data_IF_718768273798
#
_entry.id   IF_718768273798
#
_cell.length_a   1.000
_cell.length_b   1.000
_cell.length_c   1.000
_cell.angle_alpha   90.00
_cell.angle_beta   90.00
_cell.angle_gamma   90.00
#
_symmetry.space_group_name_H-M   'P 1'
#
loop_
_entity.id
_entity.type
_entity.pdbx_description
1 polymer ?
#
# COMPACT_ATOMS: atom_id res chain seq x y z
N UNK A 1 44.35 47.05 -29.85
CA UNK A 1 42.96 47.22 -29.65
C UNK A 1 42.83 45.79 -29.37
N UNK A 2 42.37 44.86 -30.44
CA UNK A 2 42.10 43.46 -29.79
C UNK A 2 41.90 42.66 -28.65
N UNK A 3 43.11 43.49 -27.98
CA UNK A 3 43.74 42.28 -26.45
C UNK A 3 42.39 43.49 -25.75
N UNK A 4 41.83 44.70 -25.64
CA UNK A 4 41.05 45.26 -24.86
C UNK A 4 39.78 44.95 -25.00
N UNK A 5 39.40 44.58 -26.14
CA UNK A 5 38.02 43.97 -26.52
C UNK A 5 37.83 42.65 -25.98
N UNK A 6 39.13 41.99 -25.66
CA UNK A 6 38.68 40.45 -24.87
C UNK A 6 38.16 40.63 -23.46
N UNK A 7 39.70 41.83 -23.03
CA UNK A 7 39.51 41.69 -21.33
C UNK A 7 37.61 42.00 -20.89
N UNK A 8 37.53 43.64 -21.54
CA UNK A 8 36.01 43.95 -21.72
C UNK A 8 35.06 42.94 -21.61
N UNK A 9 34.97 41.76 -22.85
CA UNK A 9 34.44 41.18 -22.98
C UNK A 9 34.14 39.91 -21.83
N UNK A 10 35.25 39.46 -21.34
CA UNK A 10 35.84 38.29 -19.96
C UNK A 10 34.97 39.57 -18.89
N UNK A 11 35.12 39.92 -18.63
CA UNK A 11 34.31 40.99 -17.55
C UNK A 11 33.03 40.76 -17.73
N UNK A 12 32.38 41.01 -18.82
CA UNK A 12 30.93 41.01 -19.21
C UNK A 12 30.95 39.77 -18.58
N UNK A 13 30.97 39.27 -19.10
CA UNK A 13 30.94 37.20 -19.16
C UNK A 13 30.46 37.19 -17.35
N UNK A 14 31.94 37.55 -17.12
CA UNK A 14 31.96 37.47 -15.36
C UNK A 14 31.01 37.83 -14.66
N UNK A 15 31.08 39.49 -15.05
CA UNK A 15 29.56 40.15 -14.34
C UNK A 15 28.58 39.71 -14.16
N UNK A 16 27.67 39.35 -15.67
CA UNK A 16 26.54 38.47 -15.74
C UNK A 16 26.33 36.89 -15.43
N UNK A 17 27.59 36.77 -14.94
CA UNK A 17 27.42 35.23 -14.27
C UNK A 17 27.63 35.67 -13.16
N UNK A 18 27.68 36.33 -12.17
CA UNK A 18 27.69 37.01 -10.88
C UNK A 18 26.09 37.27 -10.81
N UNK A 19 25.41 38.32 -11.67
CA UNK A 19 24.35 39.08 -11.65
C UNK A 19 23.14 38.00 -11.73
N UNK A 20 23.17 36.43 -12.84
CA UNK A 20 22.14 35.78 -12.47
C UNK A 20 22.44 34.70 -11.60
N UNK A 21 23.76 34.60 -11.11
CA UNK A 21 23.64 34.23 -9.46
C UNK A 21 23.25 35.05 -8.59
N UNK A 22 23.35 36.19 -8.33
CA UNK A 22 23.00 36.83 -7.33
C UNK A 22 21.18 37.29 -7.55
N UNK A 23 20.91 37.14 -8.61
CA UNK A 23 19.24 37.20 -9.40
C UNK A 23 18.85 35.50 -8.80
N UNK A 24 19.34 34.45 -9.24
CA UNK A 24 18.86 33.59 -8.82
C UNK A 24 18.48 33.22 -7.22
N UNK A 25 19.10 33.66 -6.55
CA UNK A 25 19.64 33.96 -5.17
C UNK A 25 18.33 34.45 -4.16
N UNK A 26 17.64 35.45 -5.00
CA UNK A 26 16.04 35.89 -4.63
C UNK A 26 14.71 35.46 -5.12
N UNK A 27 15.13 33.71 -4.88
CA UNK A 27 13.70 32.91 -4.72
C UNK A 27 13.46 32.91 -3.70
N UNK A 28 12.11 32.37 -3.20
CA UNK A 28 11.45 32.66 -2.20
C UNK A 28 12.70 32.35 -0.98
N UNK A 29 13.00 32.77 0.10
CA UNK A 29 13.72 32.02 1.42
C UNK A 29 13.85 30.65 1.56
N UNK A 30 14.91 29.85 1.03
CA UNK A 30 15.01 28.43 1.46
C UNK A 30 14.99 28.36 2.86
N UNK A 31 13.66 27.89 3.47
CA UNK A 31 13.77 27.86 4.29
C UNK A 31 14.85 26.55 4.88
N UNK A 32 15.83 27.02 5.75
CA UNK A 32 16.48 25.94 6.12
C UNK A 32 15.95 24.10 6.38
N UNK A 33 15.96 23.22 6.03
CA UNK A 33 15.00 22.36 6.14
C UNK A 33 16.07 21.38 6.85
N UNK A 34 15.30 20.66 7.63
CA UNK A 34 16.25 19.44 8.59
C UNK A 34 15.74 18.05 7.62
N UNK A 35 17.15 17.47 7.06
CA UNK A 35 16.86 16.49 6.40
C UNK A 35 16.51 15.57 7.07
N UNK A 36 15.60 14.25 6.74
CA UNK A 36 15.33 13.16 7.32
C UNK A 36 15.61 11.95 6.53
N UNK A 37 16.20 10.87 7.02
CA UNK A 37 16.26 9.91 5.96
C UNK A 37 14.75 8.53 6.60
N UNK A 38 13.92 7.88 5.95
CA UNK A 38 13.64 7.37 6.41
C UNK A 38 12.77 5.52 5.19
N UNK A 39 12.83 4.78 6.02
CA UNK A 39 12.25 3.71 5.40
C UNK A 39 10.64 3.45 5.23
N UNK A 40 10.32 3.11 4.27
CA UNK A 40 8.66 3.10 3.94
C UNK A 40 8.38 1.49 3.42
N UNK A 41 7.27 1.22 3.42
CA UNK A 41 6.27 0.53 2.41
C UNK A 41 6.42 1.12 1.01
N UNK A 42 6.44 0.39 -0.02
CA UNK A 42 6.84 0.74 -1.49
C UNK A 42 5.20 1.51 -1.69
N UNK A 43 4.09 0.91 -1.57
CA UNK A 43 2.52 2.01 -1.76
C UNK A 43 2.86 3.18 -1.45
N UNK A 44 3.76 3.43 -0.44
CA UNK A 44 3.97 5.19 0.00
C UNK A 44 4.98 5.43 -0.85
N UNK A 45 5.71 5.68 -1.59
CA UNK A 45 6.68 5.53 -2.79
C UNK A 45 6.45 7.23 -3.40
N UNK A 46 5.39 7.32 -3.87
CA UNK A 46 4.80 8.12 -4.73
C UNK A 46 3.91 9.02 -4.04
N UNK A 47 3.58 9.01 -2.96
CA UNK A 47 3.73 9.92 -1.74
C UNK A 47 4.28 10.97 -1.58
N UNK A 48 5.71 10.39 -1.22
CA UNK A 48 6.90 11.15 -0.69
C UNK A 48 7.58 11.69 -1.53
N UNK A 49 7.49 11.55 -3.21
CA UNK A 49 7.77 11.67 -4.48
C UNK A 49 7.36 12.86 -4.98
N UNK A 50 6.08 13.02 -4.39
CA UNK A 50 5.16 13.86 -4.71
C UNK A 50 5.75 15.87 -4.93
N UNK A 51 5.87 16.27 -6.01
CA UNK A 51 5.92 17.76 -5.46
C UNK A 51 5.28 18.31 -5.05
N UNK A 52 4.52 18.48 -4.46
CA UNK A 52 3.43 19.01 -4.14
C UNK A 52 3.38 18.64 -1.73
N UNK A 53 3.98 16.79 -1.77
CA UNK A 53 3.83 16.81 -0.79
C UNK A 53 5.78 17.31 -0.49
N UNK A 54 6.53 17.07 -1.19
CA UNK A 54 7.89 17.81 -1.20
C UNK A 54 7.80 18.83 -0.58
N UNK A 55 7.19 19.90 -1.03
CA UNK A 55 7.09 21.21 -1.16
C UNK A 55 6.33 21.41 0.96
N UNK A 56 5.13 21.13 0.72
CA UNK A 56 4.56 20.70 1.77
C UNK A 56 5.45 20.58 3.51
N UNK A 57 6.06 19.23 3.04
CA UNK A 57 6.97 19.19 4.26
C UNK A 57 8.38 19.94 4.29
N UNK A 58 9.03 20.80 3.22
CA UNK A 58 9.84 21.73 3.12
C UNK A 58 9.45 23.19 3.99
N UNK A 59 8.31 23.82 3.03
CA UNK A 59 7.36 24.81 3.88
C UNK A 59 7.31 24.35 5.83
N UNK A 60 6.85 23.01 6.21
CA UNK A 60 7.30 22.50 7.78
C UNK A 60 8.53 22.48 8.04
N UNK A 61 9.58 22.91 7.10
CA UNK A 61 11.22 22.40 7.50
C UNK A 61 11.76 21.33 7.72
N UNK A 62 10.99 20.18 7.10
CA UNK A 62 11.55 18.92 6.35
C UNK A 62 12.12 18.89 5.11
N UNK A 63 13.04 17.66 4.81
CA UNK A 63 13.57 17.04 3.40
C UNK A 63 13.89 15.66 3.83
N UNK A 64 12.39 15.45 3.28
CA UNK A 64 12.17 13.94 3.64
C UNK A 64 12.83 12.97 2.31
N UNK A 65 14.09 12.10 2.53
CA UNK A 65 14.79 11.15 2.11
C UNK A 65 14.32 9.47 1.93
N UNK A 66 13.55 9.14 1.43
CA UNK A 66 12.56 7.51 1.71
C UNK A 66 12.99 6.45 0.69
N UNK A 67 13.13 5.30 1.65
CA UNK A 67 13.74 4.32 0.73
C UNK A 67 12.80 2.99 1.09
N UNK A 68 12.39 2.73 0.23
CA UNK A 68 11.66 1.32 0.52
C UNK A 68 12.06 0.18 0.99
N UNK A 69 11.09 -0.92 1.86
CA UNK A 69 11.33 -1.99 1.97
C UNK A 69 10.19 -3.07 2.52
N UNK A 70 10.11 -4.41 2.23
CA UNK A 70 8.74 -4.89 2.71
C UNK A 70 8.92 -4.95 4.13
N UNK A 71 7.66 -4.10 4.70
CA UNK A 71 7.03 -3.84 6.19
C UNK A 71 7.73 -4.81 7.29
N UNK A 72 8.46 -6.27 7.38
CA UNK A 72 8.36 -7.31 7.60
C UNK A 72 9.47 -7.36 7.46
N UNK A 73 10.64 -6.63 6.96
CA UNK A 73 11.89 -6.40 6.62
C UNK A 73 12.71 -5.71 7.22
N UNK A 74 11.81 -4.60 7.62
CA UNK A 74 12.11 -3.28 8.02
C UNK A 74 13.24 -3.45 9.43
N UNK A 75 13.02 -4.45 10.75
CA UNK A 75 13.69 -4.52 11.83
C UNK A 75 14.90 -5.19 11.30
N UNK A 76 15.41 -5.88 10.50
CA UNK A 76 16.28 -6.62 9.90
C UNK A 76 17.41 -5.66 9.15
N UNK A 77 17.07 -4.15 8.97
CA UNK A 77 18.45 -3.32 8.35
C UNK A 77 18.98 -2.44 9.02
N UNK A 78 20.07 -1.65 9.32
CA UNK A 78 20.93 -1.09 9.86
C UNK A 78 19.72 0.06 10.49
N UNK A 79 19.04 0.14 11.60
CA UNK A 79 18.09 1.42 11.74
C UNK A 79 18.64 2.42 12.46
N UNK A 80 19.86 2.09 12.92
CA UNK A 80 20.30 3.21 13.32
C UNK A 80 20.83 4.82 11.96
N UNK A 81 20.74 4.03 11.10
CA UNK A 81 20.91 4.63 9.40
C UNK A 81 19.99 5.62 8.91
N UNK A 82 18.68 5.63 10.05
CA UNK A 82 17.13 6.05 9.88
C UNK A 82 16.49 7.00 10.89
N UNK A 83 16.09 7.94 10.44
CA UNK A 83 15.66 8.86 11.57
C UNK A 83 14.22 8.21 11.79
N UNK A 84 12.99 7.70 11.14
CA UNK A 84 12.23 7.10 10.96
C UNK A 84 11.82 5.55 10.07
N UNK A 85 11.06 4.75 10.98
CA UNK A 85 10.29 4.14 9.62
C UNK A 85 9.38 3.93 9.82
N UNK A 86 8.19 3.88 8.17
CA UNK A 86 7.06 3.76 8.38
C UNK A 86 6.31 2.48 7.70
N UNK A 87 6.38 1.63 8.60
CA UNK A 87 5.68 0.35 7.96
C UNK A 87 4.32 0.30 7.62
N UNK A 88 3.72 -0.51 7.04
CA UNK A 88 1.84 -0.65 6.50
C UNK A 88 1.19 -1.00 7.63
N UNK A 89 1.50 -1.41 8.74
CA UNK A 89 0.60 -1.57 9.76
C UNK A 89 1.54 -1.50 11.22
N UNK A 90 0.82 -2.14 12.37
CA UNK A 90 1.21 -1.77 13.82
C UNK A 90 2.04 -2.96 14.49
N UNK A 91 1.97 -4.03 13.75
CA UNK A 91 2.52 -4.81 14.09
C UNK A 91 3.93 -5.35 13.54
N UNK A 92 4.23 -4.67 12.37
CA UNK A 92 6.16 -4.49 11.83
C UNK A 92 6.33 -3.29 12.38
N UNK A 93 5.50 -2.01 12.87
CA UNK A 93 5.84 -1.44 13.52
C UNK A 93 6.34 -1.36 14.99
N UNK A 94 6.17 -2.45 15.87
CA UNK A 94 6.51 -3.29 16.91
C UNK A 94 8.11 -4.12 17.02
N UNK A 95 8.29 -4.83 15.80
CA UNK A 95 9.09 -5.33 15.61
C UNK A 95 10.31 -4.23 15.15
N UNK A 96 9.98 -3.62 14.51
CA UNK A 96 10.70 -2.27 14.25
C UNK A 96 11.36 -1.57 15.50
N UNK A 97 10.51 -1.25 16.25
CA UNK A 97 10.99 -0.37 18.03
C UNK A 97 11.59 -1.44 18.46
N UNK A 98 11.30 -2.74 18.56
CA UNK A 98 12.20 -3.76 19.55
C UNK A 98 13.67 -3.38 18.94
N UNK A 99 13.44 -3.97 17.81
CA UNK A 99 14.84 -4.05 16.91
C UNK A 99 15.70 -2.97 17.10
N UNK A 100 15.07 -1.77 16.94
CA UNK A 100 16.06 -0.34 17.42
C UNK A 100 16.02 -0.43 19.16
N UNK A 101 15.34 -0.92 19.90
CA UNK A 101 15.39 -0.67 21.39
C UNK A 101 15.02 0.25 21.71
N UNK A 102 13.57 0.92 21.27
CA UNK A 102 12.97 1.90 21.47
C UNK A 102 11.75 1.44 22.49
N UNK A 103 11.22 2.15 23.63
CA UNK A 103 11.10 1.57 24.33
C UNK A 103 9.53 3.25 24.33
N UNK A 104 8.26 2.50 23.99
CA UNK A 104 7.42 3.99 23.61
C UNK A 104 7.43 5.22 22.70
N UNK A 105 7.93 4.85 21.64
CA UNK A 105 7.84 5.99 20.55
C UNK A 105 6.45 6.33 20.37
N UNK A 106 6.53 7.49 20.04
CA UNK A 106 5.91 8.23 19.57
C UNK A 106 5.08 8.03 18.25
N UNK A 107 4.32 6.70 18.34
CA UNK A 107 3.84 6.43 16.92
C UNK A 107 2.67 7.17 16.66
N UNK A 108 2.40 7.59 14.85
CA UNK A 108 1.87 7.88 14.74
C UNK A 108 0.65 7.57 13.45
N UNK A 109 -0.52 7.12 13.10
CA UNK A 109 -0.86 6.50 12.48
C UNK A 109 -2.37 7.32 11.35
N UNK A 110 -1.36 8.28 10.60
CA UNK A 110 -1.67 9.23 10.04
C UNK A 110 -3.01 8.46 9.05
N UNK A 111 -3.17 7.52 8.33
CA UNK A 111 -4.18 7.26 7.31
C UNK A 111 -3.88 4.98 7.46
N UNK A 112 -5.07 4.91 6.36
CA UNK A 112 -4.77 3.86 6.37
C UNK A 112 -5.83 3.08 4.61
N UNK A 113 -5.36 1.91 4.73
CA UNK A 113 -5.96 1.53 3.53
C UNK A 113 -6.13 -0.52 3.07
N UNK A 114 -7.67 -0.17 3.14
CA UNK A 114 -8.14 -1.48 3.19
C UNK A 114 -7.54 -2.30 1.69
N UNK A 115 -7.38 -3.64 2.00
CA UNK A 115 -6.66 -4.56 1.05
C UNK A 115 -8.24 -4.95 0.39
N UNK A 116 -8.14 -4.99 -1.11
CA UNK A 116 -9.25 -4.96 -2.24
C UNK A 116 -8.40 -6.44 -3.18
N UNK A 117 -9.02 -6.89 -3.79
CA UNK A 117 -8.77 -7.95 -5.13
C UNK A 117 -9.00 -7.10 -5.98
N UNK A 118 -8.21 -6.73 -7.40
CA UNK A 118 -8.32 -6.21 -8.83
C UNK A 118 -8.84 -7.47 -9.33
N UNK A 119 -9.18 -7.10 -10.39
CA UNK A 119 -10.06 -8.54 -11.44
C UNK A 119 -10.01 -7.83 -12.61
N UNK A 120 -9.51 -8.43 -13.79
CA UNK A 120 -10.36 -8.40 -14.95
C UNK A 120 -11.85 -8.54 -15.11
N UNK A 121 -12.49 -7.89 -15.78
CA UNK A 121 -13.94 -7.81 -16.40
C UNK A 121 -14.59 -9.38 -15.79
N UNK A 122 -14.01 -10.27 -16.78
CA UNK A 122 -14.00 -11.33 -17.25
C UNK A 122 -13.94 -12.33 -15.93
N UNK A 123 -13.03 -12.38 -15.24
CA UNK A 123 -13.07 -12.78 -14.03
C UNK A 123 -13.94 -12.63 -12.70
N UNK A 124 -13.79 -11.07 -13.13
CA UNK A 124 -14.91 -11.01 -11.74
C UNK A 124 -16.32 -11.70 -12.37
N UNK A 125 -16.86 -11.73 -13.72
CA UNK A 125 -18.02 -11.76 -13.94
C UNK A 125 -18.22 -13.60 -13.98
N UNK A 126 -16.94 -14.15 -14.25
CA UNK A 126 -17.27 -15.84 -13.57
C UNK A 126 -16.95 -15.81 -12.19
N UNK A 127 -16.75 -15.30 -11.41
CA UNK A 127 -17.04 -14.99 -10.24
C UNK A 127 -18.05 -15.08 -9.54
N UNK A 128 -18.92 -13.61 -9.94
CA UNK A 128 -19.74 -13.41 -9.88
C UNK A 128 -20.63 -14.63 -10.56
N UNK A 129 -21.22 -15.02 -11.63
CA UNK A 129 -21.77 -16.44 -11.98
C UNK A 129 -21.59 -17.27 -10.94
N UNK A 130 -20.14 -17.76 -10.63
CA UNK A 130 -20.32 -18.98 -10.04
C UNK A 130 -20.59 -18.50 -7.86
N UNK A 131 -21.12 -17.78 -7.66
CA UNK A 131 -21.28 -17.01 -6.27
C UNK A 131 -20.40 -16.67 -5.71
N UNK A 132 -18.83 -16.58 -6.09
CA UNK A 132 -17.82 -15.97 -5.24
C UNK A 132 -17.88 -14.38 -5.25
N UNK A 133 -18.40 -13.81 -6.08
CA UNK A 133 -18.37 -12.72 -6.05
C UNK A 133 -20.03 -11.84 -5.99
N UNK A 134 -20.22 -10.42 -5.47
CA UNK A 134 -21.74 -9.82 -5.33
C UNK A 134 -21.13 -8.64 -6.34
N UNK A 135 -21.36 -8.57 -7.34
CA UNK A 135 -21.41 -6.93 -7.67
C UNK A 135 -22.25 -5.77 -7.18
N UNK A 136 -21.64 -4.63 -7.12
CA UNK A 136 -22.67 -3.47 -6.81
C UNK A 136 -22.51 -2.39 -7.10
N UNK A 137 -21.51 -2.52 -8.48
CA UNK A 137 -21.97 -1.38 -9.28
C UNK A 137 -21.01 -1.86 -10.79
N UNK A 138 -20.91 -1.19 -11.77
CA UNK A 138 -19.68 -1.98 -12.97
C UNK A 138 -18.82 -2.26 -12.61
N UNK A 139 -17.56 -1.79 -11.83
CA UNK A 139 -16.06 -1.84 -11.44
C UNK A 139 -16.30 -1.65 -10.34
N UNK A 140 -17.29 -2.70 -9.56
CA UNK A 140 -17.14 -2.84 -8.20
C UNK A 140 -18.08 -3.53 -7.63
N UNK A 141 -17.22 -4.59 -6.25
CA UNK A 141 -18.11 -5.42 -6.17
C UNK A 141 -17.81 -5.83 -4.53
N UNK A 142 -18.52 -7.22 -4.05
CA UNK A 142 -17.27 -7.52 -3.15
C UNK A 142 -17.45 -9.49 -3.17
N UNK A 143 -15.99 -9.43 -2.70
CA UNK A 143 -15.49 -10.86 -2.87
C UNK A 143 -16.14 -11.47 -1.81
N UNK A 144 -16.58 -12.94 -1.42
CA UNK A 144 -17.29 -13.68 -0.74
C UNK A 144 -16.14 -14.21 -0.19
N UNK A 145 -15.47 -13.99 0.73
CA UNK A 145 -14.52 -14.78 1.68
C UNK A 145 -14.53 -16.61 1.75
N UNK A 146 -15.80 -17.00 2.06
CA UNK A 146 -15.85 -18.07 2.59
C UNK A 146 -16.17 -19.04 1.62
N UNK A 147 -16.72 -18.41 0.45
CA UNK A 147 -16.81 -19.55 -1.12
C UNK A 147 -15.38 -19.66 -1.35
N UNK A 148 -14.94 -17.98 -1.64
CA UNK A 148 -13.37 -18.38 -2.17
C UNK A 148 -12.61 -18.79 -1.91
N UNK A 149 -12.44 -18.91 -0.53
CA UNK A 149 -11.64 -20.16 0.20
C UNK A 149 -12.19 -21.44 0.15
N UNK A 150 -13.46 -21.76 -0.33
CA UNK A 150 -13.73 -23.40 -0.06
C UNK A 150 -13.44 -23.24 -1.58
N UNK A 151 -13.53 -22.35 -2.29
CA UNK A 151 -13.00 -23.11 -3.87
C UNK A 151 -11.76 -23.25 -3.78
N UNK A 152 -10.77 -22.32 -2.65
CA UNK A 152 -9.25 -22.78 -3.13
C UNK A 152 -9.03 -24.05 -2.22
N UNK A 153 -9.88 -24.06 -1.39
CA UNK A 153 -9.88 -25.65 -0.59
C UNK A 153 -9.60 -26.78 -1.49
N UNK A 154 -10.74 -26.53 -2.65
CA UNK A 154 -11.41 -27.68 -3.16
C UNK A 154 -10.32 -27.85 -4.97
N UNK A 155 -9.34 -27.07 -5.16
CA UNK A 155 -8.19 -26.96 -6.01
C UNK A 155 -8.92 -26.12 -6.94
N UNK A 156 -10.11 -25.69 -7.02
CA UNK A 156 -11.09 -25.22 -8.16
C UNK A 156 -10.47 -24.74 -9.66
N UNK A 157 -10.76 -24.87 -10.60
CA UNK A 157 -9.74 -24.22 -11.57
C UNK A 157 -10.72 -23.15 -11.91
N UNK A 158 -10.76 -22.31 -12.96
CA UNK A 158 -11.65 -21.41 -13.83
C UNK A 158 -12.32 -22.00 -14.68
N UNK A 159 -12.29 -23.16 -15.25
CA UNK A 159 -13.00 -23.71 -16.73
C UNK A 159 -14.34 -24.58 -15.93
N UNK A 160 -14.47 -24.70 -14.33
CA UNK A 160 -14.97 -25.36 -13.59
C UNK A 160 -16.08 -24.53 -12.77
N UNK A 161 -16.38 -23.26 -13.26
CA UNK A 161 -17.27 -22.12 -12.84
C UNK A 161 -18.20 -22.35 -13.75
N UNK A 162 -19.05 -21.20 -13.57
CA UNK A 162 -20.12 -20.98 -13.90
C UNK A 162 -19.71 -20.01 -15.43
N UNK A 163 -20.22 -19.91 -16.98
CA UNK A 163 -19.65 -18.90 -17.22
C UNK A 163 -18.68 -19.18 -17.90
N UNK A 164 -17.50 -19.74 -17.32
CA UNK A 164 -15.89 -19.71 -17.66
C UNK A 164 -15.82 -19.83 -19.25
N UNK A 165 -16.73 -21.20 -19.48
CA UNK A 165 -16.38 -21.36 -20.98
C UNK A 165 -16.33 -20.08 -22.28
N UNK A 166 -16.81 -18.93 -22.03
CA UNK A 166 -17.16 -17.67 -22.44
C UNK A 166 -15.66 -17.00 -22.45
N UNK A 167 -14.65 -17.44 -21.47
CA UNK A 167 -13.53 -17.28 -20.92
C UNK A 167 -12.44 -17.81 -21.23
N UNK A 168 -11.86 -18.43 -22.53
CA UNK A 168 -10.88 -19.66 -22.49
C UNK A 168 -9.41 -18.94 -22.02
N UNK A 169 -9.33 -17.47 -21.84
CA UNK A 169 -8.30 -16.74 -21.30
C UNK A 169 -8.15 -17.03 -20.00
N UNK A 170 -9.14 -17.15 -19.35
CA UNK A 170 -9.10 -17.68 -17.42
C UNK A 170 -8.56 -19.55 -17.74
N UNK A 171 -7.92 -19.52 -17.06
CA UNK A 171 -7.24 -21.21 -17.72
C UNK A 171 -6.24 -21.36 -15.59
N UNK A 172 -5.98 -22.48 -15.75
CA UNK A 172 -5.49 -23.04 -14.19
C UNK A 172 -6.75 -22.60 -12.99
N UNK A 173 -6.17 -22.90 -11.78
CA UNK A 173 -6.75 -22.49 -10.90
C UNK A 173 -7.02 -21.12 -10.48
N UNK A 174 -8.32 -21.11 -9.82
CA UNK A 174 -8.68 -19.91 -9.07
C UNK A 174 -7.86 -19.40 -8.32
N UNK A 175 -6.53 -18.23 -8.29
CA UNK A 175 -6.37 -17.86 -6.56
C UNK A 175 -6.19 -16.62 -7.43
N UNK A 176 -5.98 -15.61 -6.09
CA UNK A 176 -5.38 -14.46 -5.92
C UNK A 176 -4.10 -14.09 -5.96
N UNK A 177 -3.26 -13.24 -6.70
CA UNK A 177 -1.71 -13.20 -6.62
C UNK A 177 -1.71 -12.34 -5.52
N UNK A 178 -0.76 -12.88 -4.39
CA UNK A 178 -0.55 -12.14 -3.42
C UNK A 178 0.80 -11.20 -3.29
N UNK A 179 1.25 -11.00 -2.40
CA UNK A 179 2.90 -11.07 -1.81
C UNK A 179 3.34 -12.02 -1.12
N UNK A 180 4.47 -12.11 -0.62
CA UNK A 180 5.59 -12.34 0.44
C UNK A 180 5.33 -12.49 1.70
N UNK A 181 3.98 -13.37 2.53
CA UNK A 181 3.58 -13.23 3.79
C UNK A 181 4.79 -13.17 5.00
N UNK A 182 6.23 -13.19 4.71
CA UNK A 182 7.21 -13.10 5.31
C UNK A 182 7.78 -12.10 5.54
N UNK A 183 7.66 -11.54 4.56
CA UNK A 183 8.16 -9.69 4.03
C UNK A 183 7.30 -9.00 3.84
N UNK A 184 6.17 -9.26 3.20
CA UNK A 184 5.21 -7.86 2.27
C UNK A 184 3.67 -8.08 3.84
N UNK A 185 3.72 -6.99 3.98
CA UNK A 185 2.67 -6.84 5.03
C UNK A 185 1.05 -6.82 4.44
N UNK A 186 0.98 -6.64 3.01
CA UNK A 186 0.12 -7.25 2.70
C UNK A 186 -0.61 -8.90 2.49
N UNK A 187 0.81 -9.24 1.90
CA UNK A 187 0.67 -11.05 2.04
C UNK A 187 0.04 -11.75 3.70
N UNK A 188 0.65 -10.53 4.40
CA UNK A 188 0.96 -11.18 5.98
C UNK A 188 -0.70 -10.62 6.15
N UNK A 189 -1.29 -9.78 5.93
CA UNK A 189 -2.58 -9.69 6.23
C UNK A 189 -3.66 -10.04 5.24
N UNK A 190 -3.14 -10.46 4.34
CA UNK A 190 -4.05 -11.62 3.14
C UNK A 190 -4.25 -12.53 4.38
N UNK A 191 -2.98 -13.19 4.95
CA UNK A 191 -3.25 -14.63 5.75
C UNK A 191 -3.99 -14.40 6.70
N UNK A 192 -3.87 -13.12 7.71
CA UNK A 192 -4.60 -12.96 8.80
C UNK A 192 -6.11 -13.02 8.48
N UNK A 193 -6.57 -12.48 6.75
CA UNK A 193 -8.16 -12.27 7.23
C UNK A 193 -8.85 -13.64 6.57
N UNK A 194 -7.65 -14.52 5.95
CA UNK A 194 -7.83 -15.85 5.58
C UNK A 194 -7.95 -16.61 6.07
N UNK A 195 -7.42 -16.88 7.10
CA UNK A 195 -7.67 -17.63 8.62
C UNK A 195 -8.21 -16.59 8.98
N UNK A 196 -8.71 -15.62 9.61
CA UNK A 196 -9.87 -15.64 10.43
C UNK A 196 -10.80 -16.55 9.59
N UNK A 197 -11.36 -16.40 8.15
CA UNK A 197 -12.65 -17.02 7.84
C UNK A 197 -12.24 -18.37 8.22
N UNK A 198 -11.24 -19.00 8.00
CA UNK A 198 -11.37 -20.56 7.89
C UNK A 198 -11.21 -20.90 9.10
N UNK A 199 -11.12 -19.78 10.14
CA UNK A 199 -11.31 -20.35 12.11
C UNK A 199 -12.41 -20.14 12.26
N UNK A 200 -13.31 -20.15 11.56
CA UNK A 200 -14.89 -20.00 11.29
C UNK A 200 -15.21 -18.53 12.47
N UNK A 201 -14.43 -16.97 11.71
CA UNK A 201 -14.78 -16.05 11.87
C UNK A 201 -14.07 -15.68 12.88
N UNK A 202 -13.20 -16.16 13.52
CA UNK A 202 -12.52 -15.91 14.76
C UNK A 202 -10.80 -15.74 14.83
N UNK A 203 -10.43 -14.55 15.30
CA UNK A 203 -8.70 -14.17 15.15
C UNK A 203 -8.05 -15.43 15.57
N UNK A 204 -7.13 -16.08 14.71
CA UNK A 204 -6.37 -16.90 14.89
C UNK A 204 -5.04 -16.52 16.45
N UNK A 205 -5.53 -17.09 17.61
CA UNK A 205 -4.36 -16.54 18.76
C UNK A 205 -3.10 -17.86 19.60
N UNK A 206 -3.84 -19.17 19.02
CA UNK A 206 -2.97 -20.43 19.46
C UNK A 206 -2.10 -21.29 18.07
N UNK A 207 -1.26 -22.11 18.59
CA UNK A 207 -0.98 -23.32 17.88
C UNK A 207 -2.38 -24.27 17.39
N UNK A 208 -3.13 -24.22 17.91
CA UNK A 208 -4.39 -25.16 17.67
C UNK A 208 -5.07 -24.53 16.39
N UNK A 209 -5.48 -23.55 16.49
CA UNK A 209 -5.80 -22.52 15.12
C UNK A 209 -4.99 -22.17 13.82
N UNK A 210 -3.60 -22.28 13.81
CA UNK A 210 -2.41 -22.43 13.08
C UNK A 210 -2.55 -23.58 12.57
N UNK A 211 -2.40 -24.75 13.26
CA UNK A 211 -2.79 -25.93 12.73
C UNK A 211 -3.79 -26.33 11.55
N UNK A 212 -4.80 -25.70 12.22
CA UNK A 212 -6.12 -25.71 11.80
C UNK A 212 -6.20 -25.24 10.12
N UNK A 213 -5.69 -23.91 10.58
CA UNK A 213 -5.29 -22.92 9.26
C UNK A 213 -4.42 -23.13 7.82
N UNK A 214 -3.35 -23.58 8.88
CA UNK A 214 -2.35 -24.06 7.77
C UNK A 214 -2.97 -24.87 6.46
N UNK A 215 -3.20 -25.53 6.34
CA UNK A 215 -3.16 -26.39 4.88
C UNK A 215 -3.88 -25.66 3.76
N UNK A 216 -4.66 -24.81 4.37
CA UNK A 216 -5.75 -24.05 3.43
C UNK A 216 -4.84 -22.84 2.93
N UNK A 217 -3.58 -22.18 4.26
CA UNK A 217 -3.25 -21.06 3.97
C UNK A 217 -1.65 -21.19 2.89
N UNK A 218 -1.60 -22.29 2.69
CA UNK A 218 -0.31 -23.06 2.46
C UNK A 218 -0.85 -23.12 0.64
N UNK A 219 -2.11 -23.91 0.64
CA UNK A 219 -2.77 -24.40 -0.99
C UNK A 219 -2.75 -22.58 -1.73
N UNK A 220 -3.56 -21.29 -0.68
CA UNK A 220 -3.45 -20.04 -1.60
C UNK A 220 -2.62 -19.80 -1.58
N UNK A 221 -0.90 -19.60 -0.70
CA UNK A 221 0.28 -19.13 -1.17
C UNK A 221 0.90 -20.00 -2.45
N UNK A 222 1.29 -21.76 -2.08
CA UNK A 222 1.91 -22.15 -3.03
C UNK A 222 1.37 -22.54 -4.80
N UNK A 223 -0.25 -21.86 -4.63
CA UNK A 223 -0.57 -22.01 -6.22
C UNK A 223 0.00 -20.68 -7.01
N UNK A 224 0.53 -19.91 -6.11
CA UNK A 224 0.73 -18.49 -7.12
C UNK A 224 2.49 -18.79 -8.03
N UNK A 225 3.36 -19.82 -7.37
CA UNK A 225 4.86 -19.57 -7.72
C UNK A 225 5.66 -18.42 -7.08
N UNK A 226 6.23 -17.96 -7.49
CA UNK A 226 6.95 -16.81 -7.22
C UNK A 226 6.39 -15.79 -6.44
N UNK A 227 6.79 -15.24 -5.17
CA UNK A 227 6.20 -14.60 -4.45
C UNK A 227 6.85 -13.00 -5.08
N UNK A 228 5.84 -12.18 -4.66
CA UNK A 228 6.42 -10.67 -5.49
C UNK A 228 6.56 -10.22 -3.38
N UNK A 229 7.97 -9.21 -3.65
CA UNK A 229 8.31 -8.84 -2.32
C UNK A 229 6.98 -7.63 -1.53
N UNK A 230 6.40 -6.91 -2.93
CA UNK A 230 5.00 -5.95 -2.65
C UNK A 230 4.37 -5.89 -4.05
N UNK A 231 2.90 -4.98 -3.31
CA UNK A 231 1.87 -5.01 -4.57
C UNK A 231 2.23 -4.28 -5.58
N UNK A 232 3.28 -3.79 -5.98
CA UNK A 232 3.66 -3.16 -6.79
C UNK A 232 3.58 -3.27 -8.04
N UNK A 233 4.88 -4.32 -8.20
CA UNK A 233 4.90 -4.95 -9.11
C UNK A 233 3.34 -5.92 -9.58
N UNK A 234 2.93 -6.43 -9.39
CA UNK A 234 1.36 -7.18 -9.81
C UNK A 234 0.16 -5.89 -10.00
N UNK A 235 0.23 -5.16 -9.71
CA UNK A 235 -0.54 -3.97 -9.80
C UNK A 235 0.20 -3.13 -11.05
N UNK A 236 1.38 -2.36 -10.86
CA UNK A 236 1.66 -2.25 -12.59
C UNK A 236 1.56 -3.34 -13.83
N UNK A 237 2.14 -4.95 -13.43
CA UNK A 237 2.02 -5.53 -14.39
C UNK A 237 0.31 -5.86 -15.03
N UNK A 238 -1.05 -5.56 -13.58
CA UNK A 238 -2.37 -5.75 -14.00
C UNK A 238 -2.59 -4.13 -14.98
N UNK A 239 -2.25 -3.29 -14.37
CA UNK A 239 -2.73 -2.02 -15.51
C UNK A 239 -2.14 -1.70 -17.02
N UNK A 240 -0.79 -2.46 -17.15
CA UNK A 240 -0.44 -2.72 -18.40
C UNK A 240 -0.79 -4.13 -19.10
N UNK A 241 -1.77 -4.20 -18.46
CA UNK A 241 -2.51 -5.38 -19.58
C UNK A 241 -1.93 -7.06 -19.27
N UNK A 242 -0.67 -6.64 -18.64
CA UNK A 242 -0.17 -8.47 -18.57
C UNK A 242 -0.56 -8.69 -16.95
N UNK A 243 -0.38 -10.16 -16.42
CA UNK A 243 -0.01 -10.50 -14.83
C UNK A 243 -1.15 -11.38 -14.69
N UNK A 244 -1.09 -11.77 -13.31
CA UNK A 244 -2.65 -12.86 -13.05
C UNK A 244 -3.97 -11.94 -13.69
N UNK A 245 -5.29 -12.84 -13.39
CA UNK A 245 -6.65 -12.14 -13.62
C UNK A 245 -7.29 -11.73 -12.68
N UNK A 246 -6.59 -12.15 -11.22
CA UNK A 246 -6.72 -11.42 -9.74
C UNK A 246 -5.61 -10.97 -8.81
N UNK A 247 -5.25 -9.61 -8.46
CA UNK A 247 -4.24 -9.61 -7.98
C UNK A 247 -4.70 -8.94 -6.35
N UNK A 248 -3.91 -8.94 -5.07
CA UNK A 248 -4.26 -8.24 -4.20
C UNK A 248 -3.28 -6.68 -4.39
N UNK A 249 -4.20 -5.86 -4.10
CA UNK A 249 -3.81 -4.81 -3.80
C UNK A 249 -4.61 -3.88 -2.21
N UNK A 250 -3.34 -2.99 -2.04
CA UNK A 250 -4.02 -1.79 -1.21
C UNK A 250 -5.14 -0.60 -2.09
N UNK A 251 -6.33 -0.34 -1.28
CA UNK A 251 -7.40 0.47 -2.27
C UNK A 251 -6.81 1.71 -2.49
N UNK A 252 -5.58 2.00 -2.25
CA UNK A 252 -5.34 3.79 -2.15
C UNK A 252 -4.10 3.64 -3.65
N UNK A 253 -3.70 1.88 -3.92
CA UNK A 253 -3.06 2.31 -5.17
C UNK A 253 -4.42 2.20 -6.81
N UNK A 254 -5.30 2.30 -6.42
CA UNK A 254 -6.67 2.02 -7.13
C UNK A 254 -7.24 4.12 -7.11
N UNK A 255 -7.46 4.21 -5.79
CA UNK A 255 -7.97 5.19 -5.42
C UNK A 255 -6.96 6.94 -5.74
N UNK A 256 -5.63 6.67 -5.80
CA UNK A 256 -4.55 7.26 -6.51
C UNK A 256 -4.78 7.42 -7.41
N UNK A 257 -4.86 7.07 -8.46
CA UNK A 257 -5.14 6.78 -10.02
C UNK A 257 -6.25 7.32 -10.50
N UNK A 258 -7.47 7.28 -9.51
CA UNK A 258 -8.28 7.76 -9.99
C UNK A 258 -8.32 9.50 -9.53
N UNK A 259 -8.46 9.71 -8.22
CA UNK A 259 -8.21 10.76 -7.83
C UNK A 259 -7.11 11.91 -8.77
N UNK A 260 -6.26 11.21 -9.53
CA UNK A 260 -5.07 11.97 -10.30
C UNK A 260 -5.79 12.03 -11.75
N UNK A 261 -6.48 11.37 -12.03
CA UNK A 261 -7.70 11.30 -13.25
C UNK A 261 -6.76 10.53 -14.34
N UNK A 262 -5.96 9.55 -13.71
CA UNK A 262 -5.79 8.64 -14.45
C UNK A 262 -6.34 7.50 -14.54
N UNK A 263 -5.92 6.67 -16.19
CA UNK A 263 -7.29 6.15 -16.60
C UNK A 263 -7.30 4.53 -15.98
N UNK A 264 -7.96 4.02 -15.51
CA UNK A 264 -7.50 2.51 -14.55
C UNK A 264 -7.70 1.76 -15.71
N UNK A 265 -8.30 1.55 -16.84
CA UNK A 265 -8.09 0.19 -17.51
C UNK A 265 -9.26 -0.02 -17.28
N UNK A 266 -9.51 -1.25 -17.59
CA UNK A 266 -10.46 -2.41 -17.25
C UNK A 266 -10.23 -3.32 -16.15
N UNK A 267 -10.43 -2.64 -15.02
CA UNK A 267 -10.27 -3.09 -13.83
C UNK A 267 -11.59 -3.20 -13.19
N UNK A 268 -12.03 -4.20 -12.02
CA UNK A 268 -13.03 -4.65 -11.22
C UNK A 268 -12.58 -4.87 -9.95
N UNK A 269 -13.08 -3.23 -9.02
CA UNK A 269 -11.87 -3.30 -7.59
C UNK A 269 -13.29 -4.13 -6.89
N UNK A 270 -12.74 -5.27 -6.29
CA UNK A 270 -13.33 -6.64 -5.29
C UNK A 270 -13.19 -6.18 -3.82
N UNK A 271 -13.91 -5.55 -3.02
CA UNK A 271 -13.81 -5.75 -1.60
C UNK A 271 -14.28 -6.94 -1.41
N UNK A 272 -13.07 -7.61 0.22
CA UNK A 272 -13.67 -8.76 0.68
C UNK A 272 -14.41 -8.54 1.96
N UNK A 273 -15.72 -9.24 1.90
CA UNK A 273 -16.56 -8.75 2.61
C UNK A 273 -15.75 -9.37 4.24
N UNK A 274 -14.82 -9.66 4.74
CA UNK A 274 -14.02 -9.82 5.56
C UNK A 274 -12.86 -8.98 5.38
N UNK A 275 -12.29 -7.92 6.00
CA UNK A 275 -10.42 -7.35 5.64
C UNK A 275 -9.82 -7.05 6.84
N UNK A 276 -8.59 -6.70 7.00
CA UNK A 276 -7.97 -6.47 7.54
C UNK A 276 -7.26 -4.57 7.18
N UNK A 277 -7.73 -4.05 7.58
CA UNK A 277 -6.83 -2.50 7.42
C UNK A 277 -5.31 -2.46 7.77
N UNK A 278 -4.95 -1.63 6.72
CA UNK A 278 -3.70 -1.43 7.09
C UNK A 278 -3.32 0.04 7.60
N UNK A 279 -3.07 -0.23 8.65
CA UNK A 279 -3.30 1.22 9.26
C UNK A 279 -1.92 1.24 9.24
N UNK A 280 -1.50 2.43 8.37
CA UNK A 280 -0.09 2.56 8.15
C UNK A 280 0.56 3.22 9.52
N UNK A 281 1.73 3.01 10.10
CA UNK A 281 2.25 3.41 11.52
C UNK A 281 3.58 3.74 10.97
N UNK A 282 4.00 5.14 11.54
CA UNK A 282 4.95 6.00 11.73
C UNK A 282 5.70 5.46 12.57
N UNK A 283 7.23 5.40 12.99
CA UNK A 283 8.00 5.23 14.36
C UNK A 283 9.21 5.93 13.97
N UNK A 284 9.32 7.07 14.89
CA UNK A 284 10.12 8.41 14.77
C UNK A 284 11.78 7.33 15.31
N UNK A 285 12.65 7.15 14.59
CA UNK A 285 13.80 6.34 15.50
C UNK A 285 15.00 6.88 16.26
N UNK A 286 14.06 8.67 16.02
CA UNK A 286 15.22 10.01 16.70
C UNK A 286 14.61 10.64 16.57
N UNK A 287 15.18 11.76 17.65
CA UNK A 287 14.27 13.18 17.53
C UNK A 287 14.20 14.33 16.45
N UNK A 288 14.77 13.45 15.33
CA UNK A 288 14.88 14.44 13.94
C UNK A 288 13.64 14.02 13.66
N UNK A 289 13.07 13.33 13.79
CA UNK A 289 11.46 12.92 12.76
C UNK A 289 10.62 12.66 14.27
N UNK A 290 10.49 13.28 15.26
CA UNK A 290 9.99 12.84 15.83
C UNK A 290 8.43 13.63 15.59
N UNK A 291 8.26 14.76 15.77
CA UNK A 291 7.27 15.98 14.73
C UNK A 291 6.67 15.39 13.66
N UNK A 292 7.72 14.51 12.61
CA UNK A 292 7.20 14.43 11.21
C UNK A 292 5.96 13.55 10.99
N UNK A 293 5.58 12.69 12.00
CA UNK A 293 4.36 11.65 12.29
C UNK A 293 2.72 12.53 12.64
N UNK A 294 3.71 13.42 13.72
CA UNK A 294 2.29 14.08 14.19
C UNK A 294 2.05 15.13 13.01
N UNK A 295 2.36 15.89 12.13
CA UNK A 295 2.41 16.72 11.07
C UNK A 295 1.47 15.93 9.95
N UNK A 296 1.88 14.68 9.71
CA UNK A 296 1.50 13.95 8.78
C UNK A 296 0.24 13.69 9.22
N UNK A 297 -0.49 13.81 10.13
CA UNK A 297 -1.62 13.40 11.00
C UNK A 297 -2.73 14.84 11.27
N UNK A 298 -1.66 15.77 11.72
CA UNK A 298 -2.52 17.20 12.33
C UNK A 298 -2.23 18.13 10.59
N UNK A 299 -1.90 18.39 9.86
CA UNK A 299 -1.77 19.22 9.01
C UNK A 299 -2.74 18.80 7.84
N UNK A 300 -3.59 20.01 7.69
CA UNK A 300 -4.47 19.86 7.06
C UNK A 300 -4.00 19.97 5.14
N UNK A 301 -2.99 20.68 4.93
CA UNK A 301 -2.48 20.22 3.45
C UNK A 301 -2.07 18.88 3.49
N UNK A 302 -1.00 18.43 4.48
CA UNK A 302 -0.83 16.97 4.07
C UNK A 302 -1.73 16.34 4.31
N UNK A 303 -2.91 16.55 5.13
CA UNK A 303 -3.98 15.57 5.22
C UNK A 303 -4.71 15.16 3.67
N UNK A 304 -4.73 16.57 3.25
CA UNK A 304 -5.40 16.47 1.68
C UNK A 304 -4.63 16.11 0.58
N UNK A 305 -3.05 16.18 0.92
CA UNK A 305 -2.55 15.51 -0.43
C UNK A 305 -2.39 13.82 -0.30
N UNK A 306 -2.86 13.59 1.36
CA UNK A 306 -2.50 11.74 1.57
C UNK A 306 -3.78 11.27 1.22
N UNK A 307 -4.88 11.65 1.10
CA UNK A 307 -6.04 11.62 0.52
C UNK A 307 -6.09 11.77 -0.98
N UNK A 308 -5.37 12.80 -1.73
CA UNK A 308 -4.71 12.97 -2.67
C UNK A 308 -4.11 11.36 -3.68
N UNK A 309 -3.68 10.93 -3.00
CA UNK A 309 -2.84 9.54 -2.98
C UNK A 309 -3.22 8.88 -2.35
N UNK A 310 -4.99 8.87 -2.25
CA UNK A 310 -5.46 7.48 -2.48
C UNK A 310 -5.86 6.89 -0.77
N UNK A 311 -4.97 7.37 0.06
CA UNK A 311 -5.06 6.97 1.37
C UNK A 311 -6.28 7.54 2.13
N UNK A 312 -6.70 6.54 3.40
CA UNK A 312 -7.79 7.01 4.03
C UNK A 312 -7.14 7.64 5.12
N UNK A 313 -7.17 8.61 5.41
CA UNK A 313 -6.99 9.14 6.89
C UNK A 313 -8.21 8.75 8.12
N UNK A 314 -6.90 8.32 8.68
CA UNK A 314 -7.63 7.87 10.65
C UNK A 314 -8.61 9.21 11.10
N UNK A 315 -8.89 10.18 10.62
CA UNK A 315 -9.84 11.28 10.68
C UNK A 315 -9.96 11.93 9.60
N UNK A 316 -11.25 11.72 8.86
CA UNK A 316 -11.69 12.39 7.77
C UNK A 316 -12.17 11.59 6.38
N UNK A 317 -13.27 10.35 7.26
CA UNK A 317 -13.70 9.48 6.68
C UNK A 317 -14.79 10.50 5.20
N UNK A 318 -15.70 11.53 5.75
CA UNK A 318 -16.72 12.48 5.05
C UNK A 318 -15.69 12.91 4.28
N UNK A 319 -14.76 13.48 4.58
CA UNK A 319 -13.70 14.05 3.19
C UNK A 319 -13.62 13.21 2.31
N UNK A 320 -12.93 12.28 2.25
CA UNK A 320 -12.50 10.76 1.70
C UNK A 320 -13.55 10.38 0.58
N UNK A 321 -14.69 10.10 1.67
CA UNK A 321 -16.33 9.68 0.67
C UNK A 321 -16.22 10.66 -0.49
N UNK A 322 -16.37 12.50 0.55
CA UNK A 322 -16.66 13.11 -0.72
C UNK A 322 -15.45 13.88 -1.90
N UNK A 323 -14.29 13.39 -1.54
CA UNK A 323 -12.99 13.31 -3.28
C UNK A 323 -13.49 12.14 -3.62
N UNK A 324 -13.74 11.16 -3.18
CA UNK A 324 -14.27 9.83 -4.08
C UNK A 324 -15.17 9.94 -4.66
N UNK A 325 -16.28 10.28 -4.15
CA UNK A 325 -18.02 10.56 -4.53
C UNK A 325 -18.27 10.26 -6.33
N UNK A 326 -17.27 10.80 -7.00
CA UNK A 326 -17.14 10.70 -8.79
C UNK A 326 -16.56 9.53 -9.15
N UNK A 327 -15.69 8.50 -8.26
CA UNK A 327 -15.76 7.23 -8.83
C UNK A 327 -16.21 6.12 -7.65
N UNK A 328 -17.51 6.41 -7.35
CA UNK A 328 -18.33 4.88 -6.67
C UNK A 328 -18.53 4.18 -7.65
N UNK A 329 -18.48 3.76 -9.12
CA UNK A 329 -18.75 3.28 -9.91
C UNK A 329 -17.42 1.92 -9.50
N UNK A 330 -15.87 2.15 -8.80
CA UNK A 330 -15.02 1.77 -8.62
C UNK A 330 -14.65 1.48 -7.16
N UNK A 331 -15.18 2.40 -6.20
CA UNK A 331 -14.73 2.95 -4.82
C UNK A 331 -15.99 2.57 -3.94
N UNK A 332 -15.94 1.37 -2.80
CA UNK A 332 -16.85 2.15 -1.84
C UNK A 332 -15.99 2.78 -0.86
N UNK A 333 -16.96 3.94 -0.72
CA UNK A 333 -16.23 5.36 0.39
C UNK A 333 -16.18 4.88 1.59
N UNK A 334 -17.53 4.30 1.60
CA UNK A 334 -17.81 4.28 3.39
C UNK A 334 -17.53 2.64 3.57
N UNK A 335 -17.03 2.08 2.96
CA UNK A 335 -16.52 0.69 3.01
C UNK A 335 -17.94 -0.65 3.59
N UNK A 336 -18.68 -0.12 3.17
CA UNK A 336 -20.18 -0.52 3.55
C UNK A 336 -19.92 -1.80 3.06
N UNK A 337 -20.62 -2.71 3.98
CA UNK A 337 -20.81 -4.58 3.71
C UNK A 337 -19.61 -4.85 4.42
N UNK A 338 -18.49 -4.64 4.73
CA UNK A 338 -17.36 -5.01 4.95
C UNK A 338 -16.98 -5.38 6.27
N UNK A 339 -17.09 -6.16 6.89
CA UNK A 339 -16.39 -6.65 7.78
C UNK A 339 -14.73 -6.69 8.62
N UNK A 340 -14.51 -5.52 9.29
CA UNK A 340 -13.26 -5.29 9.69
C UNK A 340 -13.18 -6.54 10.86
N UNK A 341 -11.77 -7.42 11.12
CA UNK A 341 -11.14 -7.91 11.93
C UNK A 341 -10.05 -7.34 12.55
N UNK A 342 -9.47 -8.24 13.56
CA UNK A 342 -8.57 -7.97 14.04
C UNK A 342 -6.90 -8.71 13.37
N UNK A 343 -5.89 -8.55 13.59
CA UNK A 343 -4.84 -8.95 13.37
C UNK A 343 -4.25 -10.07 14.64
N UNK A 344 -3.89 -11.16 13.95
CA UNK A 344 -3.72 -12.27 14.80
C UNK A 344 -2.04 -11.40 15.62
N UNK A 345 -1.58 -11.60 16.94
CA UNK A 345 -0.44 -11.52 17.77
C UNK A 345 0.97 -11.58 16.26
N UNK A 346 2.00 -10.82 16.53
CA UNK A 346 3.11 -10.70 15.54
C UNK A 346 3.85 -12.42 15.72
N UNK A 347 3.10 -13.03 16.76
CA UNK A 347 4.27 -14.41 16.95
C UNK A 347 3.20 -15.96 16.09
N UNK A 348 2.21 -15.17 15.95
CA UNK A 348 0.68 -16.08 15.66
C UNK A 348 0.62 -15.55 14.18
N UNK A 349 1.06 -14.79 13.58
CA UNK A 349 0.98 -14.06 12.21
C UNK A 349 2.29 -14.28 11.33
N UNK A 350 3.43 -14.59 12.28
CA UNK A 350 4.63 -14.92 11.18
C UNK A 350 4.65 -16.64 11.43
N UNK A 351 4.16 -17.46 12.42
CA UNK A 351 3.80 -18.96 12.39
C UNK A 351 2.89 -19.06 11.09
N UNK A 352 1.98 -18.51 10.94
CA UNK A 352 0.83 -18.33 10.13
C UNK A 352 2.22 -18.77 8.49
N UNK A 353 2.54 -17.31 8.50
CA UNK A 353 3.67 -17.27 7.32
C UNK A 353 4.35 -18.19 6.96
N UNK A 354 5.21 -18.60 8.10
CA UNK A 354 6.31 -19.88 7.96
C UNK A 354 5.32 -21.37 7.48
N UNK A 355 4.28 -21.22 8.02
CA UNK A 355 3.44 -22.58 7.67
C UNK A 355 2.59 -22.84 6.40
N UNK A 356 2.19 -21.56 5.75
CA UNK A 356 1.63 -21.18 4.48
C UNK A 356 2.68 -21.07 3.59
N UNK A 357 4.17 -20.93 3.42
CA UNK A 357 5.51 -21.39 2.75
C UNK A 357 5.88 -22.27 2.44
N UNK A 358 5.71 -23.51 3.55
CA UNK A 358 6.07 -24.91 3.69
C UNK A 358 6.92 -25.12 4.73
#
# INVERSE_FOLDING_TARGET
>A
MRRILGIILGLLLIGGVAAVVLLKGQGPESTATKTVRGVIGSEKSDFFRDPDVVKALADKGYTVKAESSGSWAMDKLALKEFDFAFPSSSEPAKEVEAAAGIQGAQEAKPFFSPLVVIARPSAAKVLADGGLVKMSGKNTGTLLMGPFLKAAEEDRNWQQLPGAAAHPELAGRVFVKTTDPATSNSGALFLALASNVANGNTVVADDAGIERTAPLMRKLISVQGALEPSTDGPFRAFVSGSGEPLILAYESQVASMLLQHQDPGEMVVLYPDTTVNSAHTFVPLNEKARDLGALLTTDPRLRDLVMQRGFRPQEGAAQFAAATAPYADHLNSGLTGIRQVGTPTVKILMALAQRAKG
#
